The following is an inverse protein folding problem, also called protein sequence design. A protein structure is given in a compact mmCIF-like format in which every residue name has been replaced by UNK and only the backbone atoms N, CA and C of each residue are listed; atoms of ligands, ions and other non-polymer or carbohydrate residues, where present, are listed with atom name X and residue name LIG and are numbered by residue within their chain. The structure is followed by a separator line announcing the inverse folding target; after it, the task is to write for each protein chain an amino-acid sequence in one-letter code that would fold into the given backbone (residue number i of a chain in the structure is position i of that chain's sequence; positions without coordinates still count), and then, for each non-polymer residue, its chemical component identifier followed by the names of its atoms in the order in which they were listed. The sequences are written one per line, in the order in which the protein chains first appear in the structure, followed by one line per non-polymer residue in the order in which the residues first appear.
data_IF_302271334688
#
_entry.id   IF_302271334688
#
_cell.length_a   1.000
_cell.length_b   1.000
_cell.length_c   1.000
_cell.angle_alpha   90.00
_cell.angle_beta   90.00
_cell.angle_gamma   90.00
#
_symmetry.space_group_name_H-M   'P 1'
#
loop_
_entity.id
_entity.type
_entity.pdbx_description
1 polymer ?
#
# COMPACT_ATOMS: atom_id res chain seq x y z
N UNK A 1 -17.82 14.11 24.12
CA UNK A 1 -16.60 14.39 23.16
C UNK A 1 -16.92 14.22 21.33
N UNK A 2 -17.08 14.89 20.78
CA UNK A 2 -16.88 14.51 19.50
C UNK A 2 -15.78 13.30 18.60
N UNK A 3 -16.06 12.32 18.28
CA UNK A 3 -14.94 11.51 17.76
C UNK A 3 -14.37 12.70 16.95
N UNK A 4 -12.85 12.14 16.94
CA UNK A 4 -11.91 12.69 16.17
C UNK A 4 -12.18 12.68 14.64
N UNK A 5 -12.42 11.24 14.27
CA UNK A 5 -12.07 10.77 13.33
C UNK A 5 -13.92 10.74 12.40
N UNK A 6 -13.94 11.81 11.39
CA UNK A 6 -14.99 11.81 10.60
C UNK A 6 -15.20 10.47 9.56
N UNK A 7 -16.44 10.40 9.54
CA UNK A 7 -16.68 9.23 8.72
C UNK A 7 -17.33 9.59 6.91
N UNK A 8 -17.98 10.95 7.27
CA UNK A 8 -18.23 11.61 5.60
C UNK A 8 -17.39 12.72 4.97
N UNK A 9 -15.76 12.17 5.31
CA UNK A 9 -14.76 13.22 4.50
C UNK A 9 -15.09 13.60 3.14
N UNK A 10 -15.13 14.90 2.38
CA UNK A 10 -15.36 15.56 1.33
C UNK A 10 -14.91 15.61 0.30
N UNK A 11 -13.40 14.92 0.69
CA UNK A 11 -12.36 14.83 -0.07
C UNK A 11 -11.14 13.51 0.23
N UNK A 12 -10.71 13.49 -0.81
CA UNK A 12 -9.52 11.91 -0.54
C UNK A 12 -8.67 11.90 -1.19
N UNK A 13 -7.05 11.65 -0.67
CA UNK A 13 -6.43 11.71 -1.05
C UNK A 13 -5.58 9.70 -1.35
N UNK A 14 -4.71 9.76 -2.25
CA UNK A 14 -4.40 8.18 -2.07
C UNK A 14 -3.29 7.87 -2.21
N UNK A 15 -2.45 7.54 -1.67
CA UNK A 15 -0.75 7.54 -1.65
C UNK A 15 -0.48 6.29 -1.43
N UNK A 16 0.48 5.43 -1.57
CA UNK A 16 1.10 3.83 -1.72
C UNK A 16 1.68 3.35 -2.86
N UNK A 17 1.69 2.21 -3.57
CA UNK A 17 2.50 1.47 -4.33
C UNK A 17 1.34 1.27 -5.33
N UNK A 18 1.92 0.09 -6.01
CA UNK A 18 1.00 -0.52 -7.40
C UNK A 18 -0.10 -1.35 -7.23
N UNK A 19 -0.32 -1.40 -5.65
CA UNK A 19 -1.26 -2.24 -5.43
C UNK A 19 -2.31 -1.36 -5.64
N UNK A 20 -2.49 -0.29 -4.79
CA UNK A 20 -3.12 1.49 -4.74
C UNK A 20 -3.87 1.77 -6.23
N UNK A 21 -2.74 1.60 -7.18
CA UNK A 21 -2.79 2.04 -8.88
C UNK A 21 -3.89 0.74 -9.53
N UNK A 22 -3.76 -0.29 -9.16
CA UNK A 22 -4.73 -1.87 -9.86
C UNK A 22 -3.59 -1.99 -10.60
N UNK A 23 -2.48 -1.88 -10.80
CA UNK A 23 -1.55 -2.60 -11.37
C UNK A 23 -1.86 -4.31 -11.61
N UNK A 24 -1.87 -4.68 -13.20
CA UNK A 24 -2.24 -6.14 -13.62
C UNK A 24 -3.28 -5.99 -13.74
N UNK A 25 -4.74 -5.51 -13.45
CA UNK A 25 -5.58 -5.88 -12.60
C UNK A 25 -6.40 -5.76 -14.38
N UNK A 26 -5.79 -4.86 -15.12
CA UNK A 26 -6.58 -4.82 -16.68
C UNK A 26 -5.84 -4.79 -18.14
N UNK A 27 -4.29 -4.64 -17.60
CA UNK A 27 -2.90 -5.21 -18.56
C UNK A 27 -2.19 -5.35 -17.79
N UNK A 28 -1.62 -6.77 -18.67
CA UNK A 28 -0.55 -6.82 -18.03
C UNK A 28 0.83 -5.95 -17.66
N UNK A 29 1.50 -5.94 -16.81
CA UNK A 29 2.78 -5.00 -16.13
C UNK A 29 2.14 -3.77 -16.74
N UNK A 30 0.95 -2.81 -16.26
CA UNK A 30 0.36 -1.15 -16.49
C UNK A 30 -0.41 -1.20 -15.15
N UNK A 31 -0.60 -0.04 -15.03
CA UNK A 31 -1.70 0.62 -14.24
C UNK A 31 -2.71 0.56 -14.78
N UNK A 32 -4.08 0.55 -13.33
CA UNK A 32 -5.06 0.75 -14.20
C UNK A 32 -5.95 1.36 -12.77
N UNK A 33 -5.51 2.44 -12.83
CA UNK A 33 -5.92 3.47 -11.57
C UNK A 33 -7.71 3.27 -11.59
N UNK A 34 -8.33 3.29 -12.29
CA UNK A 34 -9.83 2.97 -12.76
C UNK A 34 -10.44 2.10 -11.83
N UNK A 35 -9.60 0.86 -11.46
CA UNK A 35 -10.03 -0.14 -10.32
C UNK A 35 -9.16 0.51 -9.40
N UNK A 36 -8.60 1.32 -8.88
CA UNK A 36 -7.95 2.16 -7.50
C UNK A 36 -9.50 1.02 -6.42
N UNK A 37 -8.82 0.41 -5.69
CA UNK A 37 -9.83 0.22 -4.17
C UNK A 37 -9.50 2.06 -3.33
N UNK A 38 -9.35 2.93 -3.61
CA UNK A 38 -9.62 4.31 -2.31
C UNK A 38 -9.65 4.88 -3.99
N UNK A 39 -9.95 4.96 -4.94
CA UNK A 39 -9.82 6.53 -6.06
C UNK A 39 -10.84 5.45 -7.08
N UNK A 40 -10.57 4.63 -7.19
CA UNK A 40 -11.06 4.07 -8.76
C UNK A 40 -12.59 4.45 -8.69
N UNK A 41 -13.06 4.32 -10.19
CA UNK A 41 -14.20 4.73 -11.25
C UNK A 41 -15.02 3.77 -11.42
N UNK A 42 -14.36 2.40 -11.33
CA UNK A 42 -15.03 1.36 -11.59
C UNK A 42 -16.19 0.68 -11.00
N UNK A 43 -17.38 0.70 -10.98
CA UNK A 43 -18.61 0.74 -10.16
C UNK A 43 -18.58 -0.91 -9.66
N UNK A 44 -18.01 -1.89 -10.39
CA UNK A 44 -18.01 -3.50 -9.48
C UNK A 44 -16.86 -3.35 -8.91
N UNK A 45 -15.78 -2.24 -8.36
CA UNK A 45 -14.54 -2.03 -7.50
C UNK A 45 -15.58 -1.58 -6.28
N UNK A 46 -16.13 -0.50 -6.61
CA UNK A 46 -16.87 0.70 -5.50
C UNK A 46 -16.21 0.80 -4.31
N UNK A 47 -14.96 1.92 -5.19
CA UNK A 47 -14.20 2.37 -4.44
C UNK A 47 -14.21 3.12 -2.96
N UNK A 48 -13.44 3.44 -2.08
CA UNK A 48 -13.39 4.11 -0.90
C UNK A 48 -14.22 5.55 -1.01
N UNK A 49 -13.49 6.59 -2.47
CA UNK A 49 -14.08 7.84 -2.97
C UNK A 49 -15.57 7.03 -3.45
N UNK A 50 -15.95 6.55 -3.89
CA UNK A 50 -17.18 6.07 -4.85
C UNK A 50 -18.21 6.29 -3.61
N UNK A 51 -17.73 5.66 -2.25
CA UNK A 51 -18.47 5.07 -1.26
C UNK A 51 -18.60 6.25 -0.31
N UNK A 52 -17.95 7.11 -0.33
CA UNK A 52 -17.71 8.05 0.79
C UNK A 52 -17.86 9.98 0.43
N UNK A 53 -17.85 9.90 -0.97
CA UNK A 53 -17.71 11.21 -1.52
C UNK A 53 -19.35 11.65 -2.33
N UNK A 54 -19.41 12.74 -2.47
CA UNK A 54 -20.82 13.38 -3.18
C UNK A 54 -20.35 13.28 -4.98
N UNK A 55 -18.98 13.65 -5.23
CA UNK A 55 -18.76 13.91 -6.11
C UNK A 55 -17.11 13.26 -6.36
N UNK A 56 -16.69 12.37 -6.38
CA UNK A 56 -15.64 11.81 -6.49
C UNK A 56 -14.27 11.60 -7.33
N UNK A 57 -14.69 12.19 -8.49
CA UNK A 57 -13.89 12.29 -9.11
C UNK A 57 -13.40 14.17 -9.19
N UNK A 58 -13.80 14.76 -8.80
CA UNK A 58 -13.58 16.34 -8.47
C UNK A 58 -12.80 16.09 -7.28
N UNK A 59 -13.00 15.65 -6.44
CA UNK A 59 -12.77 15.57 -4.81
C UNK A 59 -11.92 14.48 -4.39
N UNK A 60 -11.09 13.43 -5.50
CA UNK A 60 -10.40 12.51 -5.13
C UNK A 60 -9.08 12.28 -5.86
N UNK A 61 -8.09 12.12 -5.45
CA UNK A 61 -6.43 12.14 -6.04
C UNK A 61 -5.90 10.93 -5.89
N UNK A 62 -5.32 10.15 -6.45
CA UNK A 62 -4.18 8.94 -6.84
C UNK A 62 -3.11 9.67 -6.87
N UNK A 63 -2.26 9.73 -6.06
CA UNK A 63 -0.48 9.91 -5.68
C UNK A 63 -0.02 8.74 -5.46
N UNK A 64 -0.45 7.45 -5.65
CA UNK A 64 0.67 6.15 -5.10
C UNK A 64 1.30 6.16 -6.17
N UNK A 65 2.33 5.22 -6.78
CA UNK A 65 3.56 5.06 -7.66
C UNK A 65 3.73 3.85 -7.62
N UNK A 66 3.59 2.74 -8.91
CA UNK A 66 4.13 1.72 -8.99
C UNK A 66 5.38 1.71 -8.88
N UNK A 67 5.86 0.78 -8.66
CA UNK A 67 7.29 0.55 -7.52
C UNK A 67 7.89 1.35 -6.43
N UNK A 68 6.75 2.17 -5.65
CA UNK A 68 7.21 2.83 -4.61
C UNK A 68 7.16 2.36 -3.60
N UNK A 69 8.86 2.51 -2.77
CA UNK A 69 8.84 2.08 -1.23
C UNK A 69 8.62 2.84 -0.04
N UNK A 70 8.89 2.66 0.81
CA UNK A 70 7.94 3.24 2.03
C UNK A 70 9.11 4.64 1.96
N UNK A 71 9.97 4.57 1.85
CA UNK A 71 10.97 6.36 1.50
C UNK A 71 10.40 7.13 0.09
N UNK A 72 9.55 6.14 -0.39
CA UNK A 72 8.69 7.48 -1.80
C UNK A 72 7.72 8.47 -0.87
N UNK A 73 7.45 7.49 0.27
CA UNK A 73 5.91 8.34 0.67
C UNK A 73 6.17 9.58 1.24
N UNK A 74 6.86 10.02 1.72
CA UNK A 74 6.98 11.30 2.38
C UNK A 74 6.75 12.15 0.93
N UNK A 75 7.04 11.92 -0.71
CA UNK A 75 7.07 12.75 -1.31
C UNK A 75 5.58 12.46 -1.32
N UNK A 76 4.86 11.50 -1.94
CA UNK A 76 3.71 11.12 -2.07
C UNK A 76 2.68 11.85 -1.27
N UNK A 77 2.99 12.13 0.30
CA UNK A 77 2.36 12.50 1.48
C UNK A 77 2.26 14.28 1.01
N UNK A 78 3.77 14.94 0.82
CA UNK A 78 3.63 16.40 0.17
C UNK A 78 2.93 16.55 -0.74
N UNK A 79 2.37 15.94 -1.85
CA UNK A 79 1.29 16.32 -3.05
C UNK A 79 0.13 15.92 -2.66
N UNK A 80 -0.15 14.83 -1.77
CA UNK A 80 -1.64 15.06 -0.91
C UNK A 80 -1.56 16.01 -0.31
N UNK A 81 -0.74 16.42 0.73
CA UNK A 81 -1.06 17.58 1.63
C UNK A 81 -1.71 19.00 1.08
N UNK A 82 -0.94 19.02 -0.27
CA UNK A 82 -1.13 20.64 -0.74
C UNK A 82 -2.37 20.28 -1.30
N UNK A 83 -3.05 19.20 -1.39
CA UNK A 83 -4.60 19.34 -1.63
C UNK A 83 -5.81 19.46 -0.41
N UNK A 84 -5.11 19.41 1.07
CA UNK A 84 -5.64 19.63 2.32
C UNK A 84 -6.90 18.23 2.22
N UNK A 85 -6.71 17.11 1.14
CA UNK A 85 -7.68 16.42 1.89
C UNK A 85 -7.98 16.40 3.11
N UNK A 86 -9.64 15.97 3.42
CA UNK A 86 -10.06 15.65 4.64
C UNK A 86 -9.79 14.17 5.06
N UNK A 87 -9.27 13.62 4.14
CA UNK A 87 -9.15 11.81 4.19
C UNK A 87 -8.01 11.88 3.31
N UNK A 88 -6.56 11.04 4.19
CA UNK A 88 -5.64 10.21 3.42
C UNK A 88 -5.33 8.89 3.28
N UNK A 89 -5.88 7.94 2.07
CA UNK A 89 -5.50 6.66 2.38
C UNK A 89 -4.14 6.72 2.16
N UNK A 90 -3.43 5.49 2.80
CA UNK A 90 -2.06 4.64 2.68
C UNK A 90 -2.17 3.29 3.05
N UNK A 91 -1.35 2.69 1.50
CA UNK A 91 -1.11 1.53 1.84
C UNK A 91 -0.04 1.48 0.79
N UNK A 92 1.55 1.17 1.66
CA UNK A 92 2.70 1.32 1.41
C UNK A 92 3.30 -0.20 1.89
N UNK A 93 4.41 -0.92 1.38
CA UNK A 93 5.35 -1.60 2.04
C UNK A 93 5.62 -2.75 1.50
N UNK A 94 4.33 -3.16 0.11
CA UNK A 94 4.71 -4.50 -0.70
C UNK A 94 5.96 -4.40 -1.37
N UNK A 95 6.58 -3.14 -2.06
CA UNK A 95 7.77 -3.29 -2.69
C UNK A 95 8.85 -2.92 -1.75
N UNK A 96 8.76 -2.72 -0.26
CA UNK A 96 9.53 -3.42 0.37
C UNK A 96 10.19 -4.33 1.26
N UNK A 97 9.00 -5.49 0.63
CA UNK A 97 9.42 -6.58 1.30
C UNK A 97 9.51 -7.50 -0.11
N UNK A 98 9.00 -6.66 -1.38
CA UNK A 98 8.89 -7.75 -2.62
C UNK A 98 10.44 -7.22 -3.39
N UNK A 99 11.52 -7.62 -3.03
CA UNK A 99 13.31 -7.36 -3.45
C UNK A 99 13.37 -8.31 -4.29
N UNK A 100 14.70 -8.48 -4.86
CA UNK A 100 15.33 -9.79 -4.83
C UNK A 100 15.97 -10.85 -4.50
N UNK A 101 16.17 -10.41 -3.12
CA UNK A 101 16.29 -11.20 -2.17
C UNK A 101 15.62 -10.95 -0.96
N UNK A 102 16.23 -11.76 0.30
CA UNK A 102 15.16 -11.56 1.24
C UNK A 102 16.49 -10.37 2.49
N UNK A 103 17.58 -10.29 1.95
CA UNK A 103 18.82 -9.62 2.70
C UNK A 103 18.35 -7.93 1.80
N UNK A 104 17.80 -7.89 0.87
CA UNK A 104 17.37 -6.46 0.01
C UNK A 104 16.18 -5.89 0.90
N UNK A 105 15.44 -6.62 1.16
CA UNK A 105 14.51 -6.16 2.06
C UNK A 105 14.41 -4.38 3.07
N UNK A 106 13.87 -3.62 2.72
CA UNK A 106 14.21 -2.46 3.57
C UNK A 106 13.81 -3.51 5.03
N UNK A 107 14.78 -2.64 6.14
CA UNK A 107 15.12 -2.51 7.19
C UNK A 107 13.87 -1.90 8.06
N UNK A 108 13.48 -2.76 9.23
CA UNK A 108 12.43 -2.44 10.26
C UNK A 108 12.14 -1.27 10.33
N UNK A 109 13.56 -0.33 10.31
CA UNK A 109 14.03 0.59 11.25
C UNK A 109 13.97 1.92 10.05
N UNK A 110 14.17 1.53 9.11
CA UNK A 110 14.57 2.49 7.77
C UNK A 110 13.39 2.69 7.59
N UNK A 111 12.34 1.60 7.29
CA UNK A 111 10.66 1.26 7.09
C UNK A 111 10.05 2.59 7.99
N UNK A 112 9.85 2.20 9.36
CA UNK A 112 9.58 3.33 10.71
C UNK A 112 9.90 4.77 10.04
N UNK A 113 11.11 4.69 10.22
CA UNK A 113 11.60 6.46 9.92
C UNK A 113 11.26 6.86 8.78
N UNK A 114 11.12 6.25 7.95
CA UNK A 114 9.83 6.75 6.46
C UNK A 114 8.79 7.27 6.94
N UNK A 115 7.95 6.26 7.04
CA UNK A 115 6.54 5.95 7.88
C UNK A 115 6.42 7.55 8.82
N UNK A 116 7.27 7.66 9.94
CA UNK A 116 7.41 8.54 10.08
C UNK A 116 7.44 10.49 9.72
N UNK A 117 8.56 10.34 8.60
CA UNK A 117 8.43 11.74 7.82
C UNK A 117 7.19 11.67 7.10
N UNK A 118 7.04 10.53 6.64
CA UNK A 118 5.81 10.51 5.50
C UNK A 118 4.45 11.35 6.59
N UNK A 119 4.11 11.21 8.00
CA UNK A 119 3.64 11.68 8.70
C UNK A 119 4.09 12.80 9.09
N UNK A 120 4.85 13.04 9.50
CA UNK A 120 5.32 14.65 9.84
C UNK A 120 5.12 15.43 8.60
N UNK A 121 5.76 14.93 7.45
CA UNK A 121 5.20 16.17 6.40
C UNK A 121 3.77 16.52 6.33
N UNK A 122 3.00 15.00 6.08
CA UNK A 122 1.20 15.64 6.04
C UNK A 122 0.94 16.44 7.16
N UNK A 123 1.30 16.08 8.86
CA UNK A 123 1.16 17.40 9.31
C UNK A 123 1.63 18.88 9.54
N UNK A 124 2.37 19.17 8.87
CA UNK A 124 3.17 19.99 8.65
C UNK A 124 1.88 20.74 7.54
N UNK A 125 1.44 20.32 6.77
CA UNK A 125 1.18 20.82 5.76
C UNK A 125 -0.42 20.74 5.57
N UNK A 126 -1.29 20.03 6.26
CA UNK A 126 -2.60 19.52 6.48
C UNK A 126 -2.59 18.69 7.94
N UNK A 127 -2.65 19.70 8.86
CA UNK A 127 -2.84 19.21 10.00
C UNK A 127 -3.71 18.60 11.03
N UNK A 128 -4.83 18.78 9.80
CA UNK A 128 -6.06 18.15 10.15
C UNK A 128 -6.79 16.82 9.08
N UNK A 129 -5.82 16.70 8.20
CA UNK A 129 -6.48 15.44 7.71
C UNK A 129 -6.60 14.06 7.98
N UNK A 130 -7.64 13.13 8.31
CA UNK A 130 -7.36 11.98 8.90
C UNK A 130 -6.18 10.90 7.39
N UNK A 131 -5.82 10.05 8.49
CA UNK A 131 -4.78 8.89 7.93
C UNK A 131 -5.54 7.56 8.13
N UNK A 132 -6.09 7.28 6.77
CA UNK A 132 -6.26 5.79 7.23
C UNK A 132 -5.33 4.90 6.29
N UNK A 133 -4.41 4.50 7.28
CA UNK A 133 -3.35 3.03 6.98
C UNK A 133 -3.93 1.76 6.88
N UNK A 134 -3.94 1.56 5.18
CA UNK A 134 -4.27 -0.39 5.32
C UNK A 134 -2.78 -0.54 5.24
N UNK A 135 -2.58 -1.93 6.02
CA UNK A 135 -1.81 -3.30 6.28
C UNK A 135 -1.25 -3.19 5.17
N UNK A 136 -0.12 -3.66 4.80
CA UNK A 136 0.88 -4.64 3.77
C UNK A 136 0.03 -5.57 4.04
N UNK A 137 -0.17 -6.28 2.66
CA UNK A 137 -1.02 -7.73 2.01
C UNK A 137 -0.41 -8.42 2.95
N UNK A 138 -0.70 -9.81 3.09
CA UNK A 138 -0.29 -10.71 3.11
C UNK A 138 0.35 -11.58 1.63
N UNK A 139 1.46 -11.49 1.57
CA UNK A 139 1.97 -11.70 0.12
C UNK A 139 2.51 -13.39 0.22
N UNK A 140 2.83 -14.12 1.65
CA UNK A 140 2.26 -15.32 1.61
C UNK A 140 1.40 -16.09 1.26
N UNK A 141 -0.13 -15.64 1.82
CA UNK A 141 -1.25 -15.90 1.27
C UNK A 141 -1.52 -15.67 -0.08
N UNK A 142 -1.00 -14.74 -0.66
CA UNK A 142 -1.12 -14.18 -2.14
C UNK A 142 0.14 -15.41 -3.07
N UNK A 143 1.02 -15.86 -2.69
CA UNK A 143 1.87 -17.12 -2.98
C UNK A 143 0.80 -18.42 -3.16
N UNK A 144 0.66 -18.59 -1.77
CA UNK A 144 -0.33 -20.30 -1.59
C UNK A 144 -1.75 -19.75 -2.40
N UNK A 145 -2.66 -19.10 -3.12
CA UNK A 145 -3.54 -18.70 -3.41
C UNK A 145 -3.62 -18.94 -4.52
N UNK A 146 -2.38 -18.20 -5.19
CA UNK A 146 -1.68 -17.52 -6.67
C UNK A 146 -1.04 -19.27 -7.19
N UNK A 147 -0.14 -19.84 -6.58
CA UNK A 147 1.05 -20.81 -7.15
C UNK A 147 0.02 -21.68 -7.79
N UNK A 148 -1.62 -22.03 -7.42
CA UNK A 148 -1.79 -23.30 -8.77
C UNK A 148 -2.52 -22.45 -9.80
N UNK A 149 -2.58 -21.10 -10.07
CA UNK A 149 -2.89 -20.67 -11.32
C UNK A 149 -1.70 -20.36 -12.45
N UNK A 150 -1.87 -21.18 -13.72
CA UNK A 150 -0.97 -21.17 -14.65
C UNK A 150 -0.52 -19.82 -15.12
N UNK A 151 -1.02 -19.27 -15.12
CA UNK A 151 -1.09 -17.41 -15.46
C UNK A 151 -0.85 -16.94 -14.56
N UNK A 152 -0.94 -16.75 -13.07
CA UNK A 152 -0.13 -16.12 -12.50
C UNK A 152 1.18 -16.89 -11.96
N UNK A 153 1.46 -18.05 -12.21
CA UNK A 153 3.21 -18.65 -12.48
C UNK A 153 3.74 -17.95 -13.30
N UNK A 154 3.11 -17.74 -14.81
CA UNK A 154 4.08 -17.23 -15.73
C UNK A 154 4.21 -15.69 -15.60
N UNK A 155 3.39 -14.85 -15.26
CA UNK A 155 3.25 -13.30 -14.55
C UNK A 155 4.42 -13.41 -13.70
N UNK A 156 4.51 -14.22 -12.71
CA UNK A 156 5.52 -13.78 -11.82
C UNK A 156 7.18 -14.67 -11.94
N UNK A 157 7.19 -15.03 -13.69
CA UNK A 157 7.93 -15.45 -13.67
C UNK A 157 9.34 -14.15 -14.31
N UNK A 158 8.54 -12.99 -14.65
CA UNK A 158 8.69 -11.95 -15.35
C UNK A 158 9.54 -11.35 -13.58
N UNK A 159 9.78 -11.42 -12.96
CA UNK A 159 10.42 -10.82 -11.71
C UNK A 159 9.59 -9.77 -10.32
N UNK A 160 8.38 -10.02 -10.61
CA UNK A 160 7.57 -9.98 -9.58
C UNK A 160 8.11 -10.36 -8.42
N UNK A 161 8.30 -9.75 -7.38
CA UNK A 161 8.31 -9.73 -5.95
C UNK A 161 9.22 -11.17 -5.96
N UNK A 162 10.41 -11.38 -6.22
CA UNK A 162 11.21 -12.38 -6.37
C UNK A 162 11.40 -13.24 -4.71
N UNK A 163 11.77 -12.39 -4.06
CA UNK A 163 11.79 -13.17 -2.43
C UNK A 163 11.09 -13.56 -2.19
N UNK A 164 9.45 -13.34 -2.22
CA UNK A 164 8.32 -14.09 -2.29
C UNK A 164 7.64 -15.16 -3.50
N UNK A 165 7.86 -15.02 -4.37
CA UNK A 165 7.67 -15.14 -5.84
C UNK A 165 8.17 -16.12 -6.51
N UNK A 166 9.64 -16.27 -6.00
CA UNK A 166 10.68 -17.28 -7.53
C UNK A 166 10.33 -18.39 -7.04
N UNK A 167 10.29 -18.91 -7.86
CA UNK A 167 10.25 -20.80 -7.94
C UNK A 167 8.90 -21.23 -7.31
N UNK A 168 7.72 -20.68 -7.56
CA UNK A 168 6.55 -20.65 -7.10
C UNK A 168 5.89 -22.12 -6.45
N UNK A 169 6.49 -23.04 -7.54
CA UNK A 169 5.62 -24.26 -7.25
C UNK A 169 6.72 -25.03 -6.27
N UNK A 170 8.04 -24.38 -6.06
CA UNK A 170 9.12 -25.51 -5.34
C UNK A 170 8.69 -25.20 -3.42
N UNK A 171 8.29 -26.21 -2.75
CA UNK A 171 8.58 -26.28 -1.15
C UNK A 171 9.40 -26.99 -0.46
N UNK A 172 10.23 -26.85 -1.26
CA UNK A 172 11.93 -27.18 -0.48
C UNK A 172 12.07 -26.39 0.52
N UNK A 173 12.85 -27.35 1.88
CA UNK A 173 12.98 -26.17 2.98
C UNK A 173 13.49 -24.53 2.55
N UNK A 174 14.31 -24.29 2.17
CA UNK A 174 14.93 -23.01 1.72
C UNK A 174 13.74 -22.23 0.73
N UNK A 175 13.36 -22.66 0.14
CA UNK A 175 12.60 -21.82 -0.24
C UNK A 175 10.91 -21.75 0.78
N UNK A 176 10.45 -22.50 1.65
CA UNK A 176 9.55 -22.15 2.74
C UNK A 176 10.02 -21.08 3.92
N UNK A 177 11.46 -21.97 4.21
CA UNK A 177 12.53 -20.50 5.09
C UNK A 177 12.36 -19.17 4.59
N UNK A 178 12.42 -19.17 3.52
CA UNK A 178 12.50 -17.61 2.32
C UNK A 178 11.22 -17.01 2.51
N UNK A 179 10.26 -17.42 2.80
CA UNK A 179 9.03 -17.35 2.22
C UNK A 179 8.54 -16.97 3.58
N UNK A 180 9.04 -17.62 4.68
CA UNK A 180 8.87 -17.06 6.06
C UNK A 180 9.07 -15.44 6.32
N UNK A 181 10.23 -15.77 6.16
CA UNK A 181 11.10 -14.91 6.45
C UNK A 181 10.74 -13.51 5.71
N UNK A 182 10.36 -13.23 4.50
CA UNK A 182 9.52 -12.32 3.91
C UNK A 182 8.10 -11.83 4.78
N UNK A 183 7.24 -13.11 4.95
CA UNK A 183 6.09 -13.11 6.05
C UNK A 183 6.28 -12.28 7.54
N UNK A 184 7.33 -12.38 8.08
CA UNK A 184 7.92 -12.41 9.00
C UNK A 184 8.14 -10.70 9.09
N UNK A 185 8.54 -10.18 8.05
CA UNK A 185 8.54 -8.96 7.37
C UNK A 185 7.84 -8.03 7.74
N UNK A 186 7.02 -8.51 6.57
CA UNK A 186 5.45 -8.06 6.38
C UNK A 186 4.81 -7.87 7.83
N UNK A 187 5.21 -8.61 8.99
CA UNK A 187 3.91 -8.51 10.06
C UNK A 187 4.79 -7.58 11.16
N UNK A 188 6.11 -7.21 11.26
CA UNK A 188 7.09 -6.78 11.11
C UNK A 188 6.58 -5.10 11.13
N UNK A 189 6.69 -4.70 9.50
CA UNK A 189 6.07 -3.57 8.91
C UNK A 189 4.81 -3.42 9.40
N UNK A 190 3.89 -3.97 9.03
CA UNK A 190 2.11 -3.55 10.34
C UNK A 190 2.30 -3.53 11.68
N UNK A 191 3.06 -3.92 12.00
CA UNK A 191 3.59 -3.31 13.64
C UNK A 191 4.00 -2.32 13.61
N UNK A 192 4.52 -1.89 13.29
CA UNK A 192 5.28 -0.44 13.36
C UNK A 192 4.02 0.59 12.36
N UNK A 193 3.19 -0.04 11.53
CA UNK A 193 2.01 0.79 10.95
C UNK A 193 1.54 1.32 11.59
N UNK A 194 0.88 -0.14 12.78
CA UNK A 194 0.35 0.33 14.17
C UNK A 194 0.14 1.00 15.26
N UNK A 195 1.76 0.86 15.55
CA UNK A 195 1.90 1.72 16.64
C UNK A 195 2.48 3.45 16.39
N UNK A 196 2.66 3.40 15.07
CA UNK A 196 3.02 4.92 15.05
C UNK A 196 1.76 5.29 14.47
N UNK A 197 1.14 4.74 14.08
CA UNK A 197 -0.40 5.49 13.91
C UNK A 197 -0.92 5.50 14.79
N UNK A 198 -1.05 4.68 16.10
CA UNK A 198 -1.51 4.81 17.49
C UNK A 198 -0.93 6.31 18.34
N UNK A 199 0.12 6.75 17.86
CA UNK A 199 0.57 7.76 18.01
C UNK A 199 -0.14 9.28 17.56
N UNK A 200 -0.78 9.44 16.80
CA UNK A 200 -1.33 10.26 16.11
C UNK A 200 -3.12 9.86 15.89
N UNK A 201 -3.85 11.00 16.30
CA UNK A 201 -4.99 11.46 17.15
C UNK A 201 -6.44 10.89 15.60
N UNK A 202 -5.50 11.01 14.70
CA UNK A 202 -6.20 11.78 13.59
C UNK A 202 -5.94 10.28 12.44
N UNK A 203 -5.11 9.40 12.86
CA UNK A 203 -4.59 7.85 12.32
C UNK A 203 -5.63 6.79 13.48
#
# INVERSE_FOLDING_TARGET
PTPVWDRHPESLAAVGDSITRGFDACSLLADCTRVSWATGSDTGVDSLAGRLLDDPSGDSWNYARSGSVMADLPRQMKRAAGREPDMVTVMSGANDACQPTVARMTSVDDYRESFREAMRTLRKESPKTQVYVASVPDLKRLWSEGRANPMGERIWRLGICQSMLRDAKSVTEAAEERRQEVYERVVAYNRVLEQECAEDLRC
#
